data_IF_494998952168
#
_entry.id   IF_494998952168
#
_cell.length_a   1.000
_cell.length_b   1.000
_cell.length_c   1.000
_cell.angle_alpha   90.00
_cell.angle_beta   90.00
_cell.angle_gamma   90.00
#
_symmetry.space_group_name_H-M   'P 1'
#
loop_
_entity.id
_entity.type
_entity.pdbx_description
1 polymer ?
#
# COMPACT_ATOMS: atom_id res chain seq x y z
N UNK A 1 13.94 26.19 6.59
CA UNK A 1 14.85 25.15 6.02
C UNK A 1 14.62 24.28 4.87
N UNK A 2 14.86 24.40 3.55
CA UNK A 2 14.68 23.99 2.42
C UNK A 2 14.38 22.28 2.67
N UNK A 3 13.65 21.48 1.76
CA UNK A 3 13.96 19.96 1.80
C UNK A 3 14.65 19.09 2.47
N UNK A 4 14.74 18.03 3.17
CA UNK A 4 15.13 17.05 3.81
C UNK A 4 15.07 15.68 3.01
N UNK A 5 14.81 15.77 1.33
CA UNK A 5 14.29 15.04 0.99
C UNK A 5 15.42 14.78 0.14
N UNK A 6 16.06 13.38 0.59
CA UNK A 6 16.99 12.87 -0.46
C UNK A 6 16.80 11.80 -0.72
N UNK A 7 17.28 11.58 -2.34
CA UNK A 7 17.59 10.42 -2.85
C UNK A 7 19.04 9.76 -3.67
N UNK A 8 19.34 8.83 -3.10
CA UNK A 8 20.84 8.21 -3.63
C UNK A 8 20.94 7.32 -4.73
N UNK A 9 21.78 7.50 -5.18
CA UNK A 9 21.74 6.44 -6.45
C UNK A 9 23.51 6.22 -6.79
N UNK A 10 23.58 4.91 -5.94
CA UNK A 10 24.91 4.00 -5.69
C UNK A 10 25.46 3.96 -6.96
N UNK A 11 27.03 3.48 -7.10
CA UNK A 11 27.17 2.60 -8.88
C UNK A 11 28.21 1.27 -7.45
N UNK A 12 27.84 0.54 -8.11
CA UNK A 12 29.07 -0.89 -8.06
C UNK A 12 29.32 -1.11 -9.34
N UNK A 13 31.20 -1.06 -9.66
CA UNK A 13 31.50 -1.24 -10.75
C UNK A 13 32.52 -2.14 -9.87
N UNK A 14 33.69 -3.24 -11.10
CA UNK A 14 34.85 -3.95 -10.70
C UNK A 14 35.84 -2.63 -10.12
N UNK A 15 35.85 -1.30 -11.20
CA UNK A 15 36.75 -0.48 -10.54
C UNK A 15 36.04 1.16 -10.84
N UNK A 16 35.18 1.36 -9.99
CA UNK A 16 34.29 3.05 -10.03
C UNK A 16 34.90 3.82 -10.10
N UNK A 17 36.00 3.93 -10.05
CA UNK A 17 36.73 4.96 -10.41
C UNK A 17 37.47 5.13 -12.01
N UNK A 18 36.86 3.48 -12.57
CA UNK A 18 37.24 3.85 -14.43
C UNK A 18 36.76 4.90 -14.78
N UNK A 19 37.34 5.60 -15.80
CA UNK A 19 36.78 6.73 -17.14
C UNK A 19 35.60 6.12 -17.79
N UNK A 20 34.97 4.88 -17.75
CA UNK A 20 33.77 4.44 -18.25
C UNK A 20 33.07 4.71 -17.14
N UNK A 21 33.21 4.44 -15.51
CA UNK A 21 32.51 4.38 -14.92
C UNK A 21 31.66 6.07 -14.46
N UNK A 22 33.22 6.80 -14.28
CA UNK A 22 32.85 8.64 -14.09
C UNK A 22 32.13 9.10 -15.34
N UNK A 23 32.37 8.95 -16.72
CA UNK A 23 31.49 9.50 -17.50
C UNK A 23 29.66 8.96 -17.41
N UNK A 24 29.56 7.53 -17.04
CA UNK A 24 28.48 7.39 -16.68
C UNK A 24 27.64 8.68 -15.65
N UNK A 25 28.28 8.33 -14.57
CA UNK A 25 28.29 9.45 -13.28
C UNK A 25 27.95 10.56 -13.38
N UNK A 26 28.77 11.29 -14.29
CA UNK A 26 28.70 12.75 -15.38
C UNK A 26 27.32 12.81 -16.29
N UNK A 27 27.09 12.68 -16.99
CA UNK A 27 25.67 12.09 -17.55
C UNK A 27 24.30 12.18 -16.92
N UNK A 28 24.65 11.37 -15.79
CA UNK A 28 23.51 10.71 -15.08
C UNK A 28 23.20 11.95 -14.19
N UNK A 29 23.94 12.74 -13.25
CA UNK A 29 24.26 14.10 -12.68
C UNK A 29 23.88 14.62 -13.53
N UNK A 30 24.12 15.24 -14.92
CA UNK A 30 23.73 16.34 -15.51
C UNK A 30 22.49 16.19 -15.99
N UNK A 31 22.04 14.83 -16.58
CA UNK A 31 20.06 14.21 -16.83
C UNK A 31 20.11 15.10 -15.62
N UNK A 32 19.66 14.23 -14.56
CA UNK A 32 19.44 15.04 -13.48
C UNK A 32 18.81 16.29 -12.82
N UNK A 33 19.80 16.94 -12.74
CA UNK A 33 19.73 18.19 -12.68
C UNK A 33 19.22 19.57 -13.36
N UNK A 34 18.51 19.00 -14.52
CA UNK A 34 17.57 19.44 -15.50
C UNK A 34 16.40 19.40 -15.34
N UNK A 35 16.44 18.07 -14.10
CA UNK A 35 14.90 17.70 -13.31
C UNK A 35 14.43 18.95 -12.56
N UNK A 36 12.64 19.11 -13.21
CA UNK A 36 12.33 20.63 -12.43
C UNK A 36 12.10 20.23 -10.80
N UNK A 37 12.08 18.83 -10.49
CA UNK A 37 12.09 18.43 -9.01
C UNK A 37 13.26 18.24 -7.76
N UNK A 38 14.33 18.63 -8.84
CA UNK A 38 15.51 18.47 -8.55
C UNK A 38 16.12 19.95 -7.52
N UNK A 39 16.35 19.95 -6.77
CA UNK A 39 17.01 21.65 -5.89
C UNK A 39 18.48 21.06 -5.81
N UNK A 40 19.00 19.89 -5.82
CA UNK A 40 20.87 20.10 -5.68
C UNK A 40 21.17 18.69 -6.18
N UNK A 41 22.20 18.60 -6.71
CA UNK A 41 22.96 17.09 -7.21
C UNK A 41 24.15 16.97 -6.85
N UNK A 42 24.77 16.62 -5.69
CA UNK A 42 25.88 16.31 -5.25
C UNK A 42 26.74 14.70 -5.65
N UNK A 43 28.17 14.87 -6.18
CA UNK A 43 28.24 13.67 -6.92
C UNK A 43 29.76 13.80 -6.50
N UNK A 44 30.35 12.94 -6.65
CA UNK A 44 32.12 12.61 -6.73
C UNK A 44 32.38 13.98 -7.48
N UNK A 45 32.41 14.60 -8.91
CA UNK A 45 32.87 14.88 -9.55
C UNK A 45 32.60 16.67 -9.19
N UNK A 46 31.45 16.40 -8.46
CA UNK A 46 30.91 18.34 -8.70
C UNK A 46 31.32 18.49 -6.89
N UNK A 47 31.85 17.44 -6.24
CA UNK A 47 32.24 17.63 -4.25
C UNK A 47 33.26 18.53 -4.38
N UNK A 48 32.66 19.01 -3.00
CA UNK A 48 33.99 20.29 -2.49
C UNK A 48 35.00 19.60 -1.49
N UNK A 49 35.79 20.15 -1.86
CA UNK A 49 37.24 19.60 -1.15
C UNK A 49 37.90 20.77 -0.60
N UNK A 50 37.99 20.11 0.86
CA UNK A 50 38.38 21.14 1.44
C UNK A 50 40.17 21.08 2.47
N UNK A 51 40.36 21.72 1.81
CA UNK A 51 42.85 21.42 1.77
C UNK A 51 43.06 22.29 2.80
N UNK A 52 43.65 22.06 4.15
CA UNK A 52 44.33 23.11 4.72
C UNK A 52 45.70 22.68 3.97
N UNK A 53 46.41 24.49 3.39
CA UNK A 53 47.74 24.24 2.75
C UNK A 53 48.35 25.83 3.32
N UNK A 54 49.34 25.45 4.09
CA UNK A 54 50.13 26.79 4.14
C UNK A 54 49.39 27.82 5.61
N UNK A 55 48.97 26.87 6.31
CA UNK A 55 48.06 27.76 7.06
C UNK A 55 46.51 28.37 6.67
N UNK A 56 45.87 28.30 5.11
CA UNK A 56 45.15 28.83 4.97
C UNK A 56 43.61 27.38 4.73
N UNK A 57 42.56 27.52 4.34
CA UNK A 57 41.53 26.65 4.11
C UNK A 57 41.49 27.04 2.41
N UNK A 58 41.98 26.22 1.63
CA UNK A 58 41.37 26.12 0.34
C UNK A 58 40.39 24.85 -0.32
N UNK A 59 39.34 25.84 -0.38
CA UNK A 59 37.85 25.31 -1.03
C UNK A 59 38.22 24.84 -2.70
N UNK A 60 38.39 23.80 -2.84
CA UNK A 60 38.15 23.64 -4.49
C UNK A 60 37.01 22.61 -4.87
N UNK A 61 37.27 22.58 -5.91
CA UNK A 61 36.35 20.92 -6.68
C UNK A 61 36.57 20.34 -6.94
N UNK A 62 35.98 19.19 -6.73
CA UNK A 62 36.72 18.01 -6.97
C UNK A 62 37.76 17.62 -8.70
N UNK A 63 36.85 18.16 -9.52
CA UNK A 63 36.97 18.34 -10.78
C UNK A 63 37.67 19.86 -10.71
N UNK A 64 38.54 20.31 -11.04
CA UNK A 64 39.06 22.10 -11.47
C UNK A 64 38.67 21.79 -13.21
N UNK A 65 37.55 22.97 -13.60
CA UNK A 65 36.57 22.46 -14.68
C UNK A 65 35.50 21.82 -15.31
N UNK A 66 35.49 21.06 -14.44
CA UNK A 66 34.69 19.72 -14.54
C UNK A 66 34.83 18.63 -15.60
N UNK A 67 36.23 18.91 -15.95
CA UNK A 67 37.06 17.68 -17.25
C UNK A 67 37.01 16.52 -16.15
N UNK A 68 36.59 15.00 -16.88
CA UNK A 68 37.24 13.77 -16.44
C UNK A 68 38.61 13.50 -16.79
N UNK A 69 38.94 12.66 -15.57
CA UNK A 69 40.32 12.65 -15.31
C UNK A 69 40.42 11.53 -16.95
N UNK A 70 41.10 11.70 -17.36
CA UNK A 70 41.70 10.94 -18.89
C UNK A 70 42.76 9.59 -18.87
N UNK A 71 43.74 10.33 -17.71
CA UNK A 71 44.78 9.30 -17.91
C UNK A 71 45.08 8.75 -16.46
N UNK A 72 45.40 7.49 -16.47
CA UNK A 72 45.86 6.92 -15.06
C UNK A 72 46.06 7.45 -13.71
N UNK A 73 47.15 8.34 -14.07
CA UNK A 73 48.01 8.90 -12.91
C UNK A 73 46.86 10.01 -12.28
N UNK A 74 45.90 10.48 -13.19
CA UNK A 74 44.95 11.62 -12.59
C UNK A 74 43.79 10.44 -12.10
N UNK A 75 43.69 9.61 -12.58
CA UNK A 75 42.08 9.12 -11.98
C UNK A 75 43.01 8.61 -10.49
N UNK A 76 44.36 7.90 -10.62
CA UNK A 76 44.74 8.01 -8.59
C UNK A 76 44.48 9.11 -8.28
N UNK A 77 45.36 9.74 -8.60
CA UNK A 77 45.26 11.18 -7.99
C UNK A 77 43.72 11.97 -7.87
N UNK A 78 42.45 11.78 -8.47
CA UNK A 78 41.43 11.85 -8.21
C UNK A 78 40.89 10.97 -7.07
N UNK A 79 41.63 9.78 -7.18
CA UNK A 79 40.90 8.68 -6.10
C UNK A 79 41.74 9.10 -4.53
N UNK A 80 42.62 9.09 -4.35
CA UNK A 80 43.39 9.75 -3.68
C UNK A 80 42.83 11.22 -2.97
N UNK A 81 42.18 11.70 -3.21
CA UNK A 81 41.83 13.39 -3.11
C UNK A 81 40.18 12.85 -2.84
N UNK A 82 39.78 12.31 -3.18
CA UNK A 82 38.02 11.33 -3.00
C UNK A 82 38.08 10.44 -1.60
N UNK A 83 39.11 10.03 -1.38
CA UNK A 83 39.31 9.06 -0.09
C UNK A 83 40.09 9.73 1.09
N UNK A 84 40.70 11.12 0.93
CA UNK A 84 41.20 12.24 1.55
C UNK A 84 40.27 12.78 2.30
N UNK A 85 39.07 12.98 2.10
CA UNK A 85 37.95 13.92 2.36
C UNK A 85 37.34 13.41 3.30
N UNK A 86 36.95 13.59 4.58
CA UNK A 86 36.23 13.00 5.41
C UNK A 86 35.00 13.46 5.17
N UNK A 87 34.16 14.59 4.88
CA UNK A 87 32.91 15.02 4.62
C UNK A 87 32.58 13.59 3.41
N UNK A 88 33.49 13.84 2.36
CA UNK A 88 32.57 12.96 1.22
C UNK A 88 32.64 11.34 1.37
N UNK A 89 33.44 11.22 2.65
CA UNK A 89 32.99 9.55 2.77
C UNK A 89 31.72 9.14 3.38
N UNK A 90 31.26 8.55 3.52
CA UNK A 90 29.92 7.89 3.78
C UNK A 90 28.55 8.66 2.99
N UNK A 91 28.85 9.47 1.99
CA UNK A 91 28.41 10.15 1.43
C UNK A 91 28.33 10.06 -0.15
N UNK A 92 29.45 10.52 -0.51
CA UNK A 92 29.18 10.31 -2.16
C UNK A 92 30.73 8.92 -2.46
N UNK A 93 31.42 8.49 -1.22
CA UNK A 93 32.12 7.67 -1.50
C UNK A 93 31.97 6.41 -0.26
N UNK A 94 31.93 5.37 -0.78
CA UNK A 94 31.54 4.42 0.54
C UNK A 94 32.74 4.03 1.33
N UNK A 95 32.07 3.55 2.46
CA UNK A 95 32.97 3.58 3.80
C UNK A 95 34.44 2.83 3.42
N UNK A 96 34.75 1.91 2.58
CA UNK A 96 35.56 0.38 1.86
C UNK A 96 36.31 1.86 0.63
N UNK A 97 35.61 2.77 -0.05
CA UNK A 97 36.23 3.56 -1.02
C UNK A 97 36.05 2.84 -2.02
N UNK A 98 35.21 1.84 -1.99
CA UNK A 98 35.15 1.49 -3.94
C UNK A 98 34.17 1.19 -4.44
N UNK A 99 33.21 2.34 -3.93
CA UNK A 99 32.11 2.70 -4.19
C UNK A 99 31.56 4.07 -4.40
N UNK A 100 30.54 4.79 -5.35
CA UNK A 100 30.50 5.65 -6.00
C UNK A 100 29.52 5.78 -5.45
N UNK A 101 28.48 7.46 -5.35
CA UNK A 101 27.24 7.70 -5.06
C UNK A 101 27.21 9.20 -5.66
N UNK A 102 25.68 9.47 -6.25
CA UNK A 102 25.20 10.63 -6.39
C UNK A 102 24.08 10.71 -5.24
N UNK A 103 24.08 11.89 -4.75
CA UNK A 103 22.98 12.19 -3.90
C UNK A 103 22.15 13.95 -4.58
N UNK A 104 20.89 13.60 -4.52
CA UNK A 104 20.24 14.31 -4.83
C UNK A 104 19.18 15.10 -3.80
N UNK A 105 19.14 15.92 -3.76
CA UNK A 105 17.87 16.71 -2.78
C UNK A 105 17.26 17.45 -4.01
N UNK A 106 15.95 17.23 -3.09
CA UNK A 106 14.99 17.27 -4.08
C UNK A 106 13.98 18.43 -3.40
N UNK A 107 13.20 19.29 -4.29
CA UNK A 107 12.35 20.65 -4.00
C UNK A 107 11.21 20.15 -3.25
N UNK A 108 10.40 20.95 -1.86
CA UNK A 108 9.77 20.23 -1.12
C UNK A 108 8.17 20.12 -1.93
N UNK A 109 7.95 20.89 -3.01
CA UNK A 109 7.11 20.60 -3.50
C UNK A 109 7.28 19.53 -5.10
N UNK A 110 8.08 18.66 -4.77
CA UNK A 110 8.33 17.57 -5.36
C UNK A 110 6.95 16.29 -6.26
N UNK A 111 6.91 16.04 -7.34
CA UNK A 111 6.01 15.03 -7.71
C UNK A 111 6.98 13.25 -7.55
N UNK A 112 7.27 12.44 -6.66
CA UNK A 112 7.82 11.88 -6.20
C UNK A 112 7.21 10.80 -7.64
N UNK A 113 6.24 10.97 -7.76
CA UNK A 113 5.91 9.68 -8.94
C UNK A 113 6.53 9.92 -10.20
N UNK A 114 6.57 11.02 -10.42
CA UNK A 114 7.05 11.28 -12.14
C UNK A 114 8.61 11.18 -11.78
N UNK A 115 9.17 11.93 -11.01
CA UNK A 115 10.78 12.04 -10.18
C UNK A 115 11.34 10.34 -10.56
N UNK A 116 10.29 9.61 -9.80
CA UNK A 116 10.71 7.86 -9.77
C UNK A 116 10.73 7.55 -11.42
N UNK A 117 9.82 7.44 -12.20
CA UNK A 117 10.07 7.44 -13.96
C UNK A 117 10.71 7.91 -14.34
N UNK A 118 11.24 9.21 -14.45
CA UNK A 118 12.26 10.07 -15.15
C UNK A 118 13.46 9.16 -14.08
N UNK A 119 14.09 8.90 -13.30
CA UNK A 119 15.14 8.54 -12.73
C UNK A 119 15.21 7.13 -13.07
N UNK A 120 14.44 6.00 -13.03
CA UNK A 120 14.34 5.07 -13.94
C UNK A 120 15.10 5.22 -15.66
N UNK A 121 14.38 6.14 -16.68
CA UNK A 121 14.54 5.86 -17.97
C UNK A 121 15.92 6.83 -18.17
N UNK A 122 16.25 7.73 -16.96
CA UNK A 122 17.85 8.11 -16.93
C UNK A 122 18.81 7.15 -16.30
N UNK A 123 18.56 6.28 -15.76
CA UNK A 123 19.79 5.31 -15.16
C UNK A 123 19.77 4.57 -15.93
N UNK A 124 18.63 3.71 -16.57
CA UNK A 124 18.44 1.94 -16.87
C UNK A 124 19.56 2.29 -18.15
N UNK A 125 19.43 2.79 -18.87
CA UNK A 125 20.45 2.98 -20.08
C UNK A 125 22.13 2.58 -19.92
N UNK A 126 22.74 2.79 -18.58
CA UNK A 126 23.60 2.73 -18.17
C UNK A 126 24.15 1.87 -17.34
N UNK A 127 23.27 0.75 -17.05
CA UNK A 127 22.88 -0.43 -16.44
C UNK A 127 24.11 -1.76 -17.56
N UNK A 128 24.66 -2.38 -17.28
CA UNK A 128 25.64 -3.43 -17.61
C UNK A 128 26.73 -3.91 -16.91
N UNK A 129 28.17 -3.63 -17.29
CA UNK A 129 28.84 -4.39 -16.08
C UNK A 129 28.71 -3.48 -14.74
N UNK A 130 28.54 -1.94 -14.68
CA UNK A 130 28.11 -0.97 -13.70
C UNK A 130 27.05 -1.39 -13.26
N UNK A 131 26.45 -2.14 -12.19
CA UNK A 131 25.13 -1.92 -11.33
C UNK A 131 24.48 -0.39 -10.83
N UNK A 132 24.22 0.37 -10.78
CA UNK A 132 23.56 1.58 -10.02
C UNK A 132 21.98 0.92 -9.52
N UNK A 133 22.18 1.07 -8.33
CA UNK A 133 21.23 1.03 -7.08
C UNK A 133 20.71 2.44 -6.44
N UNK A 134 19.37 2.42 -6.49
CA UNK A 134 18.76 3.69 -6.28
C UNK A 134 17.78 3.86 -5.11
N UNK A 135 18.01 4.23 -3.95
CA UNK A 135 17.00 4.30 -2.97
C UNK A 135 16.66 6.04 -2.28
N UNK A 136 15.90 6.29 -1.30
CA UNK A 136 15.80 7.64 -0.85
C UNK A 136 13.65 7.03 -0.90
N UNK A 137 13.59 7.65 0.43
CA UNK A 137 11.73 7.66 0.87
C UNK A 137 10.94 8.17 -0.62
N UNK A 138 11.06 8.95 -1.16
CA UNK A 138 10.91 8.99 -2.29
C UNK A 138 10.44 8.20 -3.73
N UNK A 139 11.57 6.96 -3.64
CA UNK A 139 11.78 6.04 -4.56
C UNK A 139 11.19 4.89 -3.95
N UNK A 140 11.12 4.69 -2.98
CA UNK A 140 10.55 3.41 -2.06
C UNK A 140 9.20 4.29 -1.79
N UNK A 141 8.59 5.14 -1.91
CA UNK A 141 6.73 5.65 -1.57
C UNK A 141 6.58 5.28 -2.84
N UNK A 142 7.36 5.61 -4.14
CA UNK A 142 6.81 5.23 -5.93
C UNK A 142 6.44 3.90 -5.70
N UNK A 143 7.17 3.08 -5.56
CA UNK A 143 7.47 1.56 -5.69
C UNK A 143 6.04 0.87 -4.76
N UNK A 144 5.94 1.31 -3.95
CA UNK A 144 5.04 1.05 -2.86
C UNK A 144 3.67 1.19 -3.41
N UNK A 145 3.85 2.34 -4.02
CA UNK A 145 2.25 2.54 -4.84
C UNK A 145 2.06 2.08 -5.82
N UNK A 146 3.20 1.60 -6.65
CA UNK A 146 3.19 1.00 -8.09
C UNK A 146 2.98 -0.49 -7.67
N UNK A 147 3.54 -1.13 -6.84
CA UNK A 147 2.94 -2.70 -6.31
C UNK A 147 1.59 -2.35 -5.97
N UNK A 148 1.26 -1.80 -4.88
CA UNK A 148 -0.23 -1.42 -4.84
C UNK A 148 -1.25 -1.36 -5.39
N UNK A 149 -0.82 -0.55 -6.76
CA UNK A 149 -1.31 -0.29 -7.90
C UNK A 149 -1.77 -1.66 -8.69
N UNK A 150 -0.48 -2.48 -9.01
CA UNK A 150 -0.36 -3.67 -9.54
C UNK A 150 -1.10 -4.88 -8.80
N UNK A 151 -0.98 -4.84 -7.53
CA UNK A 151 -1.72 -5.96 -6.92
C UNK A 151 -3.50 -5.80 -6.51
N UNK A 152 -3.32 -4.66 -6.79
CA UNK A 152 -4.79 -4.00 -6.95
C UNK A 152 -5.73 -4.47 -7.93
N UNK A 153 -5.12 -4.40 -9.13
CA UNK A 153 -5.46 -5.28 -10.55
C UNK A 153 -5.52 -6.74 -10.81
N UNK A 154 -3.96 -7.23 -10.63
CA UNK A 154 -4.05 -8.35 -10.49
C UNK A 154 -4.96 -9.09 -9.40
N UNK A 155 -5.35 -9.49 -8.00
CA UNK A 155 -6.26 -9.36 -7.08
C UNK A 155 -7.88 -9.01 -7.24
N UNK A 156 -7.66 -7.78 -7.93
CA UNK A 156 -9.23 -7.57 -7.86
C UNK A 156 -10.56 -9.15 -9.02
N UNK A 157 -9.67 -9.42 -10.37
CA UNK A 157 -10.44 -10.48 -11.05
C UNK A 157 -10.86 -11.78 -9.75
N UNK A 158 -9.36 -12.37 -9.17
CA UNK A 158 -9.51 -13.89 -8.61
C UNK A 158 -10.57 -13.63 -7.48
N UNK A 159 -10.61 -12.02 -6.62
CA UNK A 159 -11.82 -12.03 -5.50
C UNK A 159 -13.06 -11.57 -6.25
N UNK A 160 -12.92 -11.09 -7.57
CA UNK A 160 -14.47 -10.87 -7.62
C UNK A 160 -14.96 -12.27 -8.13
N UNK A 161 -14.46 -13.61 -8.72
CA UNK A 161 -14.49 -14.91 -9.74
C UNK A 161 -14.73 -15.93 -8.04
N UNK A 162 -13.88 -15.67 -7.02
CA UNK A 162 -14.32 -16.21 -5.73
C UNK A 162 -15.89 -15.97 -5.11
N UNK A 163 -15.56 -14.61 -5.26
CA UNK A 163 -17.23 -13.94 -4.39
C UNK A 163 -18.29 -14.33 -5.65
N UNK A 164 -18.20 -14.54 -6.83
CA UNK A 164 -19.22 -15.28 -7.87
C UNK A 164 -19.60 -16.74 -7.14
N UNK A 165 -18.33 -17.10 -7.17
CA UNK A 165 -18.50 -19.06 -7.01
C UNK A 165 -19.07 -19.04 -5.39
N UNK A 166 -19.11 -18.46 -4.47
CA UNK A 166 -19.71 -17.98 -2.96
C UNK A 166 -20.69 -18.21 -3.28
N UNK A 167 -21.22 -16.68 -4.27
CA UNK A 167 -22.79 -16.22 -4.47
C UNK A 167 -23.26 -17.66 -5.33
N UNK A 168 -23.18 -18.54 -5.98
CA UNK A 168 -23.13 -19.26 -6.90
C UNK A 168 -23.84 -20.42 -6.23
N UNK A 169 -22.70 -20.61 -5.36
CA UNK A 169 -22.73 -22.10 -4.51
C UNK A 169 -24.01 -21.64 -3.67
N UNK A 170 -24.45 -20.30 -3.19
CA UNK A 170 -25.20 -20.45 -1.89
C UNK A 170 -26.44 -20.36 -2.90
N UNK A 171 -26.74 -19.37 -4.03
CA UNK A 171 -27.81 -19.29 -4.60
C UNK A 171 -28.11 -20.15 -5.76
N UNK A 172 -27.07 -20.64 -6.27
CA UNK A 172 -27.23 -22.16 -7.42
C UNK A 172 -28.06 -20.86 -9.02
N UNK A 173 -28.00 -19.56 -8.51
CA UNK A 173 -28.53 -18.67 -9.78
C UNK A 173 -28.09 -17.98 -10.41
N UNK A 174 -28.27 -17.74 -11.63
CA UNK A 174 -28.19 -16.20 -11.97
C UNK A 174 -28.29 -15.03 -11.36
N UNK A 175 -29.26 -15.08 -10.68
CA UNK A 175 -30.23 -14.10 -10.33
C UNK A 175 -29.57 -14.06 -8.58
N UNK A 176 -29.24 -14.91 -7.78
CA UNK A 176 -28.68 -14.57 -6.93
C UNK A 176 -26.64 -14.32 -6.89
N UNK A 177 -26.14 -13.68 -8.07
CA UNK A 177 -25.00 -13.42 -8.51
C UNK A 177 -25.17 -12.03 -8.71
N UNK A 178 -26.21 -11.63 -10.05
CA UNK A 178 -25.97 -10.18 -10.05
C UNK A 178 -26.89 -9.66 -9.51
N UNK A 179 -27.88 -9.81 -8.85
CA UNK A 179 -28.26 -9.24 -7.57
C UNK A 179 -27.37 -8.75 -6.09
N UNK A 180 -26.41 -9.17 -5.25
CA UNK A 180 -25.91 -9.06 -4.34
C UNK A 180 -24.82 -8.05 -5.56
N UNK A 181 -23.87 -8.88 -6.20
CA UNK A 181 -23.00 -7.61 -7.03
C UNK A 181 -23.26 -6.51 -7.27
N UNK A 182 -24.83 -6.50 -7.84
CA UNK A 182 -25.12 -4.85 -8.51
C UNK A 182 -24.93 -4.05 -7.15
N UNK A 183 -25.40 -4.43 -5.71
CA UNK A 183 -25.37 -3.66 -4.37
C UNK A 183 -24.29 -3.73 -4.29
N UNK A 184 -23.11 -4.63 -4.46
CA UNK A 184 -21.56 -4.23 -3.27
C UNK A 184 -21.27 -3.44 -5.04
N UNK A 185 -21.44 -3.46 -5.94
CA UNK A 185 -20.54 -2.33 -7.37
C UNK A 185 -21.28 -0.97 -6.81
N UNK A 186 -22.56 -0.71 -6.59
CA UNK A 186 -23.22 0.48 -6.15
C UNK A 186 -22.91 1.66 -5.35
N UNK A 187 -22.34 0.13 -4.06
CA UNK A 187 -21.85 1.02 -3.07
C UNK A 187 -20.15 1.79 -2.94
N UNK A 188 -19.45 0.84 -3.93
CA UNK A 188 -18.47 1.09 -4.50
C UNK A 188 -18.28 2.41 -5.16
N UNK A 189 -19.30 2.13 -6.32
CA UNK A 189 -19.15 3.51 -7.33
C UNK A 189 -19.51 4.39 -6.41
N UNK A 190 -20.61 4.33 -5.36
CA UNK A 190 -21.07 5.90 -4.85
C UNK A 190 -20.42 6.42 -3.86
N UNK A 191 -19.69 5.36 -3.18
CA UNK A 191 -18.06 5.86 -1.92
C UNK A 191 -17.04 6.40 -2.86
N UNK A 192 -16.55 5.99 -4.09
CA UNK A 192 -15.67 6.35 -4.40
C UNK A 192 -15.89 7.59 -5.84
N UNK A 193 -17.14 7.84 -5.97
CA UNK A 193 -17.51 9.18 -6.76
C UNK A 193 -18.00 10.15 -5.94
N UNK A 194 -18.05 10.03 -4.52
CA UNK A 194 -18.32 10.99 -3.46
C UNK A 194 -16.35 11.47 -3.08
N UNK A 195 -15.99 10.55 -3.09
CA UNK A 195 -14.49 10.54 -2.64
C UNK A 195 -14.19 11.29 -4.11
N UNK A 196 -14.54 11.12 -5.25
CA UNK A 196 -13.82 12.22 -6.49
C UNK A 196 -14.79 13.74 -6.29
N UNK A 197 -15.70 13.98 -5.97
CA UNK A 197 -16.91 14.42 -5.62
C UNK A 197 -15.65 15.81 -4.07
N UNK A 198 -15.00 15.35 -3.35
CA UNK A 198 -14.47 16.18 -2.15
C UNK A 198 -13.05 16.41 -2.63
N UNK A 199 -12.29 15.84 -3.85
CA UNK A 199 -11.26 15.79 -4.81
C UNK A 199 -10.23 15.02 -3.65
N UNK A 200 -10.77 13.81 -3.01
CA UNK A 200 -9.52 13.06 -2.25
C UNK A 200 -9.13 12.06 -2.92
N UNK A 201 -7.97 11.55 -2.96
CA UNK A 201 -7.07 10.55 -3.32
C UNK A 201 -7.20 9.31 -2.23
N UNK A 202 -7.13 8.52 -3.44
CA UNK A 202 -7.08 7.13 -2.55
C UNK A 202 -5.39 7.12 -1.95
N UNK A 203 -5.49 7.03 -0.29
CA UNK A 203 -4.21 6.88 0.19
C UNK A 203 -3.74 5.26 0.36
N UNK A 204 -2.06 5.14 0.69
CA UNK A 204 -1.76 3.69 0.06
C UNK A 204 -2.58 3.01 1.34
N UNK A 205 -3.60 3.23 2.19
CA UNK A 205 -3.91 2.03 3.62
C UNK A 205 -5.53 2.24 2.97
N UNK A 206 -6.29 3.65 2.17
CA UNK A 206 -7.24 3.33 1.04
C UNK A 206 -7.49 2.43 -0.02
N UNK A 207 -6.31 1.78 -0.02
CA UNK A 207 -6.27 0.97 -1.62
C UNK A 207 -7.48 -0.47 -0.79
N UNK A 208 -7.38 -0.85 0.45
CA UNK A 208 -8.18 -1.46 1.28
C UNK A 208 -10.05 -1.24 0.98
N UNK A 209 -10.31 -0.32 1.13
CA UNK A 209 -11.48 0.41 0.55
C UNK A 209 -12.50 -0.40 0.00
N UNK A 210 -12.42 -0.62 -1.47
CA UNK A 210 -13.45 -1.33 -2.45
C UNK A 210 -13.43 -3.01 -1.63
N UNK A 211 -12.19 -3.22 -1.36
CA UNK A 211 -12.47 -4.52 -0.37
C UNK A 211 -13.28 -5.12 0.45
N UNK A 212 -13.00 -3.79 1.25
CA UNK A 212 -13.91 -3.87 2.84
C UNK A 212 -15.24 -3.33 2.52
N UNK A 213 -15.73 -2.66 1.64
CA UNK A 213 -17.39 -2.49 1.26
C UNK A 213 -17.79 -3.85 0.37
N UNK A 214 -16.73 -4.12 -0.53
CA UNK A 214 -17.06 -5.38 -0.98
C UNK A 214 -17.77 -6.40 -0.33
N UNK A 215 -17.27 -7.05 0.60
CA UNK A 215 -16.96 -7.72 1.79
C UNK A 215 -18.30 -7.36 2.71
N UNK A 216 -18.56 -5.98 3.26
CA UNK A 216 -19.47 -5.75 4.53
C UNK A 216 -20.62 -5.76 3.63
N UNK A 217 -20.79 -5.14 2.03
CA UNK A 217 -22.05 -5.23 1.20
C UNK A 217 -22.29 -6.41 1.17
N UNK A 218 -21.58 -7.58 0.62
CA UNK A 218 -22.19 -8.89 -0.01
C UNK A 218 -22.61 -9.59 0.89
N UNK A 219 -22.71 -9.16 2.39
CA UNK A 219 -23.06 -9.64 3.49
C UNK A 219 -24.88 -9.25 3.78
N UNK A 220 -24.61 -8.52 3.50
CA UNK A 220 -26.62 -7.31 3.98
C UNK A 220 -27.62 -7.70 2.34
N UNK A 221 -26.53 -8.10 1.32
CA UNK A 221 -27.24 -8.35 0.19
C UNK A 221 -27.70 -9.66 0.20
N UNK A 222 -26.63 -10.68 0.77
CA UNK A 222 -26.91 -12.32 0.72
C UNK A 222 -28.15 -12.26 1.95
N UNK A 223 -28.20 -11.64 3.26
CA UNK A 223 -28.96 -12.05 4.37
C UNK A 223 -30.42 -11.75 3.71
N UNK A 224 -30.41 -10.38 3.16
CA UNK A 224 -32.13 -9.80 2.40
C UNK A 224 -32.02 -11.02 1.64
N UNK A 225 -31.48 -10.89 0.57
CA UNK A 225 -31.91 -12.27 -0.65
C UNK A 225 -32.37 -13.59 -0.01
N UNK A 226 -31.56 -14.46 0.53
CA UNK A 226 -31.73 -14.70 1.24
C UNK A 226 -33.09 -15.20 1.90
N UNK A 227 -33.58 -14.19 2.76
CA UNK A 227 -34.71 -13.71 3.51
C UNK A 227 -36.17 -14.11 3.09
N UNK A 228 -35.64 -13.26 1.10
CA UNK A 228 -36.57 -13.08 0.57
C UNK A 228 -37.09 -14.49 -0.56
N UNK A 229 -35.65 -15.01 -0.57
CA UNK A 229 -36.16 -16.61 -1.20
C UNK A 229 -36.84 -17.43 0.16
N UNK A 230 -36.68 -17.49 0.84
CA UNK A 230 -37.86 -17.99 1.79
C UNK A 230 -38.82 -17.44 2.20
N UNK A 231 -39.21 -16.38 1.77
CA UNK A 231 -40.60 -15.68 2.39
C UNK A 231 -41.33 -15.85 1.13
N UNK A 232 -40.78 -16.00 -0.22
CA UNK A 232 -41.30 -16.07 -1.73
C UNK A 232 -41.87 -17.80 -1.85
N UNK A 233 -40.88 -18.56 -1.39
CA UNK A 233 -41.16 -20.04 -1.35
C UNK A 233 -42.83 -20.25 -0.65
N UNK A 234 -42.93 -19.55 0.28
CA UNK A 234 -44.30 -20.44 1.44
C UNK A 234 -45.31 -18.72 1.06
N UNK A 235 -44.70 -17.94 0.26
CA UNK A 235 -46.10 -16.57 -0.24
C UNK A 235 -46.13 -16.38 -2.03
N UNK A 236 -46.77 -16.69 -2.87
CA UNK A 236 -46.89 -16.55 -4.12
C UNK A 236 -46.53 -15.12 -4.41
N UNK A 237 -47.33 -14.23 -3.57
CA UNK A 237 -47.29 -12.94 -3.44
C UNK A 237 -46.10 -12.21 -3.48
N UNK A 238 -45.44 -11.77 -4.43
CA UNK A 238 -44.02 -10.65 -4.41
C UNK A 238 -44.01 -10.07 -4.15
N UNK A 239 -45.00 -8.82 -3.65
CA UNK A 239 -44.79 -7.92 -3.10
C UNK A 239 -44.79 -7.89 -1.88
N UNK A 240 -45.72 -8.80 -0.94
CA UNK A 240 -45.66 -9.13 0.32
C UNK A 240 -44.78 -10.01 0.53
N UNK A 241 -44.29 -10.78 0.19
CA UNK A 241 -42.79 -11.26 0.08
C UNK A 241 -41.74 -10.42 0.35
N UNK A 242 -41.58 -9.54 -0.22
CA UNK A 242 -40.77 -8.34 0.01
C UNK A 242 -40.70 -7.87 1.23
N UNK A 243 -42.18 -7.05 1.07
CA UNK A 243 -42.37 -6.25 2.31
C UNK A 243 -42.54 -7.16 3.82
N UNK A 244 -42.59 -8.50 3.96
CA UNK A 244 -42.40 -9.32 5.07
C UNK A 244 -40.63 -10.06 5.31
N UNK A 245 -40.13 -9.44 3.97
CA UNK A 245 -38.46 -9.73 4.28
C UNK A 245 -38.04 -8.53 4.97
N UNK A 246 -38.26 -7.51 4.43
CA UNK A 246 -37.90 -5.99 4.87
C UNK A 246 -38.52 -5.94 6.47
N UNK A 247 -39.53 -6.41 6.69
CA UNK A 247 -39.93 -6.23 8.14
C UNK A 247 -39.18 -7.69 9.08
N UNK A 248 -38.98 -8.74 8.44
CA UNK A 248 -38.06 -9.87 9.38
C UNK A 248 -36.41 -9.57 9.20
N UNK A 249 -35.98 -8.95 8.42
CA UNK A 249 -34.55 -8.73 8.30
C UNK A 249 -34.12 -7.32 8.36
N UNK A 250 -34.76 -6.13 7.76
CA UNK A 250 -34.56 -4.90 7.97
C UNK A 250 -34.04 -4.56 8.76
N UNK A 251 -34.35 -4.58 10.10
CA UNK A 251 -33.61 -4.04 11.59
C UNK A 251 -32.58 -4.89 11.73
N UNK A 252 -32.22 -5.96 11.33
CA UNK A 252 -31.55 -6.31 11.69
C UNK A 252 -29.74 -6.00 10.83
N UNK A 253 -30.05 -6.07 9.53
CA UNK A 253 -29.29 -5.12 8.22
C UNK A 253 -29.31 -4.00 9.20
N UNK A 254 -30.01 -2.86 9.38
CA UNK A 254 -29.67 -1.29 10.01
C UNK A 254 -28.77 -1.98 11.30
N UNK A 255 -29.35 -2.64 11.86
CA UNK A 255 -28.61 -2.52 13.27
C UNK A 255 -27.05 -2.75 12.97
N UNK A 256 -26.87 -4.13 12.06
CA UNK A 256 -25.18 -4.69 11.91
C UNK A 256 -24.35 -3.04 10.99
N UNK A 257 -25.22 -2.55 9.90
CA UNK A 257 -24.37 -1.60 9.32
C UNK A 257 -24.21 -0.19 10.38
N UNK A 258 -25.13 -0.11 11.64
CA UNK A 258 -24.91 0.80 12.70
C UNK A 258 -23.90 0.69 13.57
N UNK A 259 -23.63 -0.37 13.82
CA UNK A 259 -22.48 -1.03 14.35
C UNK A 259 -21.36 -1.07 14.24
N UNK A 260 -21.48 -1.36 11.95
CA UNK A 260 -19.88 -1.27 11.72
C UNK A 260 -19.80 -0.02 10.95
N UNK A 261 -20.44 0.83 11.06
CA UNK A 261 -20.09 2.41 10.93
C UNK A 261 -19.68 3.02 12.22
N UNK A 262 -20.24 2.66 13.30
CA UNK A 262 -19.26 2.95 14.58
C UNK A 262 -18.22 2.74 14.86
N UNK A 263 -17.91 1.60 14.91
CA UNK A 263 -16.49 0.63 14.59
C UNK A 263 -15.38 1.77 13.50
N UNK A 264 -15.74 2.07 12.24
CA UNK A 264 -15.50 3.03 11.21
C UNK A 264 -15.14 4.14 11.95
N UNK A 265 -16.05 5.02 12.73
CA UNK A 265 -16.30 6.20 13.06
C UNK A 265 -15.51 6.16 14.33
N UNK A 266 -15.10 5.21 14.76
CA UNK A 266 -13.91 5.63 16.16
C UNK A 266 -12.12 5.63 15.36
N UNK A 267 -12.30 5.25 14.00
CA UNK A 267 -11.42 5.84 13.48
C UNK A 267 -10.47 7.37 13.08
N UNK A 268 -11.78 7.63 13.35
CA UNK A 268 -11.88 9.37 12.53
C UNK A 268 -10.85 10.23 13.49
N UNK A 269 -11.02 9.40 15.03
CA UNK A 269 -10.16 10.39 16.12
C UNK A 269 -8.59 9.86 15.74
N UNK A 270 -8.07 9.34 14.99
CA UNK A 270 -7.25 8.89 14.98
C UNK A 270 -6.02 11.01 14.12
N UNK A 271 -5.11 10.66 14.89
CA UNK A 271 -4.61 11.59 14.42
C UNK A 271 -3.79 11.50 12.92
N UNK A 272 -3.37 10.65 12.38
CA UNK A 272 -2.69 10.01 11.43
C UNK A 272 -4.06 10.03 10.05
N UNK A 273 -3.72 10.81 9.38
CA UNK A 273 -4.55 11.13 8.29
C UNK A 273 -5.11 10.45 7.37
N UNK A 274 -4.10 9.27 6.65
CA UNK A 274 -4.84 7.80 5.95
C UNK A 274 -5.88 7.37 6.29
N UNK A 275 -5.20 6.83 8.22
CA UNK A 275 -6.38 6.26 8.68
C UNK A 275 -8.05 6.74 9.14
N UNK A 276 -7.67 8.03 9.34
CA UNK A 276 -9.26 9.11 9.13
C UNK A 276 -9.47 8.74 8.39
N UNK A 277 -9.12 9.16 6.95
CA UNK A 277 -9.62 9.05 5.58
C UNK A 277 -10.20 7.47 5.33
N UNK A 278 -9.54 6.26 5.92
CA UNK A 278 -10.18 5.38 5.68
C UNK A 278 -11.58 5.22 6.46
N UNK A 279 -11.67 5.60 7.64
CA UNK A 279 -12.30 5.21 8.45
C UNK A 279 -13.93 6.41 8.08
N UNK A 280 -13.51 7.42 7.75
CA UNK A 280 -14.89 8.16 7.02
C UNK A 280 -15.19 7.29 5.67
N UNK A 281 -14.15 6.90 4.78
CA UNK A 281 -14.92 6.65 3.12
C UNK A 281 -15.51 5.08 3.55
N UNK A 282 -15.10 4.40 4.73
CA UNK A 282 -15.73 3.14 4.77
C UNK A 282 -16.94 3.00 5.31
N UNK A 283 -17.10 4.48 5.85
CA UNK A 283 -18.43 4.38 7.08
C UNK A 283 -19.41 4.87 6.07
N UNK A 284 -18.80 5.74 5.28
CA UNK A 284 -20.11 6.02 4.02
C UNK A 284 -20.23 5.06 3.18
N UNK A 285 -19.60 3.96 2.20
CA UNK A 285 -19.48 2.78 1.63
C UNK A 285 -20.45 2.10 2.62
N UNK A 286 -20.67 1.70 3.79
CA UNK A 286 -21.41 0.93 4.31
C UNK A 286 -22.88 1.63 4.84
N UNK A 287 -22.67 3.04 4.79
CA UNK A 287 -24.13 2.94 4.30
C UNK A 287 -24.74 3.25 3.07
N UNK A 288 -23.98 3.57 2.08
CA UNK A 288 -24.43 3.40 0.84
C UNK A 288 -25.14 1.51 0.58
N UNK A 289 -24.26 0.48 1.26
CA UNK A 289 -24.71 -0.70 1.49
C UNK A 289 -25.90 -0.62 1.75
N UNK A 290 -26.19 -0.56 3.38
CA UNK A 290 -27.03 -0.37 3.94
C UNK A 290 -28.69 -0.04 3.38
N UNK A 291 -28.16 0.88 2.70
CA UNK A 291 -29.35 1.68 2.12
C UNK A 291 -29.83 1.16 0.45
N UNK A 292 -29.03 0.49 -0.39
CA UNK A 292 -28.79 -0.24 -1.15
C UNK A 292 -29.34 -1.52 -1.27
N UNK A 293 -28.99 -2.02 -0.32
CA UNK A 293 -29.80 -3.78 0.39
C UNK A 293 -31.45 -3.25 0.72
N UNK A 294 -31.49 -2.03 1.28
CA UNK A 294 -32.65 -2.10 2.11
C UNK A 294 -33.82 -1.22 0.92
N UNK A 295 -33.41 -0.96 0.29
CA UNK A 295 -34.48 0.15 -0.59
C UNK A 295 -34.22 -0.34 -2.02
N UNK A 296 -32.84 -0.72 -3.15
CA UNK A 296 -32.43 -0.43 -4.49
C UNK A 296 -32.92 -1.85 -4.71
N UNK A 297 -32.46 -2.74 -3.56
CA UNK A 297 -32.51 -4.19 -4.09
C UNK A 297 -33.95 -5.06 -4.02
N UNK A 298 -34.65 -4.29 -2.49
CA UNK A 298 -36.05 -4.77 -2.98
C UNK A 298 -36.93 -4.60 -3.79
N UNK A 299 -36.52 -2.84 -4.91
CA UNK A 299 -37.16 -2.23 -5.79
C UNK A 299 -36.95 -2.39 -7.33
N UNK A 300 -35.47 -3.55 -7.32
CA UNK A 300 -35.01 -4.25 -8.25
C UNK A 300 -36.07 -5.53 -8.35
N UNK A 301 -36.35 -6.12 -7.05
CA UNK A 301 -37.32 -7.73 -7.05
C UNK A 301 -38.16 -7.00 -7.09
N UNK A 302 -38.97 -5.98 -6.84
CA UNK A 302 -40.58 -5.69 -7.93
C UNK A 302 -40.58 -5.58 -9.20
N UNK A 303 -39.74 -5.14 -9.73
CA UNK A 303 -39.77 -5.32 -11.66
C UNK A 303 -38.92 -6.36 -12.16
N UNK A 304 -38.38 -7.04 -11.09
CA UNK A 304 -37.78 -8.57 -11.77
C UNK A 304 -39.03 -9.60 -11.63
N UNK A 305 -39.39 -10.65 -12.44
CA UNK A 305 -40.06 -11.80 -12.57
C UNK A 305 -39.66 -12.61 -11.59
N UNK A 306 -40.92 -13.25 -11.14
CA UNK A 306 -40.84 -14.06 -9.69
C UNK A 306 -39.41 -15.33 -10.14
N UNK A 307 -38.79 -15.80 -9.46
CA UNK A 307 -37.81 -16.47 -9.77
C UNK A 307 -38.70 -18.01 -10.06
N UNK A 308 -37.74 -18.46 -11.64
CA UNK A 308 -38.76 -20.03 -11.98
C UNK A 308 -37.67 -21.43 -11.39
N UNK A 309 -37.86 -21.96 -10.79
CA UNK A 309 -37.39 -22.79 -9.99
C UNK A 309 -36.88 -22.79 -8.76
N UNK A 310 -37.66 -23.60 -7.95
CA UNK A 310 -37.10 -23.71 -6.38
C UNK A 310 -35.64 -23.76 -6.49
N UNK A 311 -35.47 -22.08 -5.99
CA UNK A 311 -34.33 -22.30 -5.32
C UNK A 311 -34.65 -23.12 -3.77
N UNK A 312 -34.33 -23.83 -3.51
CA UNK A 312 -34.38 -24.92 -2.00
C UNK A 312 -33.83 -23.93 -1.36
N UNK A 313 -34.29 -22.92 -0.52
CA UNK A 313 -33.79 -22.50 0.82
C UNK A 313 -33.88 -23.37 2.21
N UNK A 314 -32.41 -23.98 2.09
CA UNK A 314 -31.99 -24.94 2.82
C UNK A 314 -32.91 -26.57 2.83
N UNK A 315 -32.37 -27.85 2.12
CA UNK A 315 -33.18 -28.82 1.73
C UNK A 315 -32.73 -29.43 3.22
N UNK A 316 -34.04 -29.11 4.13
CA UNK A 316 -34.68 -30.06 5.28
C UNK A 316 -33.78 -31.39 4.72
N UNK A 317 -32.83 -32.30 5.73
CA UNK A 317 -32.01 -33.19 4.77
C UNK A 317 -30.63 -33.26 4.28
N UNK A 318 -30.39 -31.97 3.70
CA UNK A 318 -29.09 -31.58 3.35
C UNK A 318 -27.86 -32.17 4.71
N UNK A 319 -26.62 -33.05 3.37
CA UNK A 319 -25.79 -33.41 4.36
C UNK A 319 -25.16 -32.43 4.81
N UNK A 320 -25.13 -31.04 4.84
CA UNK A 320 -24.89 -29.95 5.61
C UNK A 320 -25.69 -29.78 6.95
N UNK A 321 -26.76 -29.66 6.79
CA UNK A 321 -27.89 -29.42 8.12
C UNK A 321 -27.78 -30.91 8.93
N UNK A 322 -27.40 -31.91 8.24
CA UNK A 322 -26.92 -33.22 9.39
C UNK A 322 -25.36 -32.93 10.15
N UNK A 323 -25.04 -32.36 9.68
CA UNK A 323 -23.36 -32.34 9.62
C UNK A 323 -23.22 -31.06 11.03
N UNK A 324 -24.06 -30.36 10.68
CA UNK A 324 -24.49 -28.88 11.46
C UNK A 324 -25.35 -29.86 13.08
N UNK A 325 -26.19 -29.97 13.09
CA UNK A 325 -26.69 -30.60 13.58
C UNK A 325 -26.23 -31.89 14.47
N UNK A 326 -25.22 -32.19 14.51
CA UNK A 326 -24.20 -33.59 15.22
C UNK A 326 -23.65 -32.56 15.77
N UNK A 327 -22.46 -31.47 15.02
CA UNK A 327 -22.27 -30.84 15.86
C UNK A 327 -22.29 -29.46 16.74
N UNK A 328 -23.90 -29.76 16.99
CA UNK A 328 -24.98 -28.53 17.49
C UNK A 328 -25.00 -29.60 18.55
N UNK A 329 -25.44 -30.38 18.70
CA UNK A 329 -25.42 -31.76 19.82
C UNK A 329 -24.15 -32.35 20.35
N UNK A 330 -22.99 -32.18 19.80
CA UNK A 330 -21.99 -32.08 20.56
C UNK A 330 -21.41 -31.03 21.17
N UNK A 331 -21.68 -29.59 20.65
CA UNK A 331 -21.20 -28.72 21.48
C UNK A 331 -21.72 -28.49 22.71
N UNK A 332 -23.73 -28.66 22.67
CA UNK A 332 -24.52 -28.92 23.79
C UNK A 332 -24.01 -29.78 24.57
N UNK A 333 -23.53 -30.78 24.52
CA UNK A 333 -23.39 -32.16 25.11
C UNK A 333 -22.31 -31.82 26.13
N UNK A 334 -21.09 -30.70 25.16
CA UNK A 334 -19.41 -30.63 25.81
C UNK A 334 -19.36 -28.79 25.96
N UNK A 335 -20.40 -28.20 26.34
CA UNK A 335 -20.63 -27.14 26.39
C UNK A 335 -19.16 -26.52 27.47
N UNK A 336 -18.96 -27.06 28.73
CA UNK A 336 -18.28 -26.46 29.92
C UNK A 336 -16.57 -26.87 29.03
N UNK A 337 -16.08 -28.12 28.54
CA UNK A 337 -15.12 -28.58 27.84
C UNK A 337 -14.60 -27.37 26.51
N UNK A 338 -15.81 -26.89 25.93
CA UNK A 338 -15.52 -25.48 24.59
C UNK A 338 -15.54 -24.43 25.31
N UNK A 339 -15.68 -24.10 26.83
CA UNK A 339 -15.72 -22.50 27.40
C UNK A 339 -14.21 -22.85 27.76
N UNK A 340 -13.93 -23.57 28.73
CA UNK A 340 -12.61 -23.94 28.78
C UNK A 340 -11.82 -24.19 27.90
N UNK A 341 -12.30 -24.88 26.63
CA UNK A 341 -10.65 -24.60 25.77
C UNK A 341 -10.88 -23.00 24.75
N UNK A 342 -12.15 -21.92 24.96
CA UNK A 342 -12.56 -20.59 24.17
C UNK A 342 -11.37 -20.25 24.98
N UNK A 343 -11.76 -20.15 26.66
CA UNK A 343 -10.67 -19.60 27.64
C UNK A 343 -9.47 -19.76 27.41
N UNK A 344 -9.15 -20.90 27.73
CA UNK A 344 -7.76 -21.29 27.30
C UNK A 344 -6.90 -20.80 26.41
N UNK A 345 -7.88 -20.35 25.12
CA UNK A 345 -7.00 -19.91 23.84
C UNK A 345 -7.33 -18.21 24.25
N UNK A 346 -8.45 -17.45 24.73
CA UNK A 346 -8.14 -16.31 24.63
C UNK A 346 -6.92 -16.10 25.87
N UNK A 347 -6.75 -16.39 27.03
CA UNK A 347 -5.79 -16.41 27.97
C UNK A 347 -3.91 -16.19 27.26
N UNK A 348 -4.11 -17.64 26.16
CA UNK A 348 -2.89 -17.86 25.66
C UNK A 348 -2.78 -16.58 24.57
N UNK A 349 -3.50 -16.29 23.57
CA UNK A 349 -3.94 -14.94 23.21
C UNK A 349 -3.49 -13.76 23.37
N UNK A 350 -3.97 -13.77 24.67
CA UNK A 350 -3.34 -12.38 25.90
C UNK A 350 -2.13 -12.09 25.99
N UNK A 351 -1.93 -13.49 26.12
CA UNK A 351 -0.21 -13.24 26.79
C UNK A 351 0.89 -13.05 25.55
N UNK A 352 -0.17 -13.72 24.31
CA UNK A 352 0.99 -13.19 22.92
C UNK A 352 0.39 -11.83 22.96
N UNK A 353 -0.56 -10.85 23.25
CA UNK A 353 -0.31 -9.48 22.88
C UNK A 353 0.91 -8.78 23.37
N UNK A 354 1.70 -9.12 24.78
CA UNK A 354 2.70 -8.73 24.99
C UNK A 354 4.26 -9.17 24.20
N UNK A 355 3.90 -9.40 22.97
CA UNK A 355 4.99 -9.73 22.49
C UNK A 355 4.90 -9.46 20.84
N UNK A 356 3.77 -8.10 20.71
CA UNK A 356 3.34 -7.32 19.37
C UNK A 356 4.76 -6.34 19.70
N UNK A 357 5.61 -6.88 18.60
CA UNK A 357 6.70 -5.09 18.72
C UNK A 357 5.75 -4.12 17.15
N UNK A 358 5.61 -3.30 17.72
CA UNK A 358 5.60 -2.01 16.85
C UNK A 358 6.70 -1.82 15.53
N UNK A 359 6.52 -2.17 14.32
CA UNK A 359 7.23 -2.43 13.14
C UNK A 359 6.99 -1.24 12.21
N UNK A 360 7.72 0.01 12.26
CA UNK A 360 7.15 0.79 10.98
C UNK A 360 8.33 1.10 9.91
N UNK A 361 9.16 -0.24 9.67
CA UNK A 361 10.15 -0.34 9.00
C UNK A 361 9.59 -1.00 7.58
N UNK A 362 9.83 -0.22 6.42
CA UNK A 362 9.02 -0.37 5.22
C UNK A 362 9.96 -1.58 4.47
N UNK A 363 11.23 -1.48 5.02
CA UNK A 363 12.32 -2.54 4.37
C UNK A 363 11.45 -4.01 4.44
N UNK A 364 10.92 -4.39 5.29
CA UNK A 364 10.17 -5.43 5.40
C UNK A 364 8.95 -5.68 4.83
N UNK A 365 8.35 -4.70 4.18
CA UNK A 365 6.94 -5.19 3.37
C UNK A 365 7.43 -5.41 1.72
N UNK A 366 8.77 -5.46 1.46
CA UNK A 366 9.29 -5.77 0.31
C UNK A 366 9.66 -7.33 0.11
N UNK A 367 9.75 -8.13 -0.83
CA UNK A 367 10.10 -9.63 -1.02
C UNK A 367 11.78 -9.54 -0.87
N UNK A 368 11.93 -10.46 -0.24
CA UNK A 368 13.53 -10.56 -0.36
C UNK A 368 14.68 -10.75 -1.20
N UNK A 369 13.92 -10.91 -2.22
CA UNK A 369 14.67 -10.76 -3.73
C UNK A 369 14.28 -9.63 -4.45
N UNK A 370 13.55 -8.93 -4.01
CA UNK A 370 12.99 -7.36 -4.53
C UNK A 370 14.85 -6.74 -4.94
N UNK A 371 14.49 -5.96 -6.16
CA UNK A 371 15.98 -4.90 -6.43
C UNK A 371 15.90 -3.60 -5.23
N UNK A 372 14.50 -3.05 -4.53
CA UNK A 372 14.77 -2.29 -3.97
C UNK A 372 15.33 -2.86 -2.75
N UNK A 373 15.03 -3.99 -1.87
CA UNK A 373 15.14 -4.54 -0.92
C UNK A 373 16.69 -4.77 -1.04
N UNK A 374 17.22 -4.97 -2.30
CA UNK A 374 18.64 -5.46 -2.68
C UNK A 374 19.49 -3.76 -2.94
N UNK A 375 19.13 -2.79 -3.62
CA UNK A 375 19.61 -1.35 -3.41
C UNK A 375 19.63 -1.30 -1.57
N UNK A 376 18.86 -0.96 -1.14
CA UNK A 376 18.81 -0.67 0.41
C UNK A 376 20.00 -1.17 1.17
N UNK A 377 19.82 -2.40 0.98
CA UNK A 377 20.71 -3.09 1.64
C UNK A 377 22.37 -2.96 1.14
N UNK A 378 22.30 -3.06 -0.22
CA UNK A 378 23.78 -2.26 -0.29
C UNK A 378 24.29 -0.85 0.04
N UNK A 379 23.30 0.12 -0.11
CA UNK A 379 23.40 1.28 0.20
C UNK A 379 23.87 1.88 1.63
N UNK A 380 23.02 0.77 2.57
CA UNK A 380 23.05 1.02 4.17
C UNK A 380 24.22 0.36 4.68
N UNK A 381 25.13 -0.98 3.76
CA UNK A 381 26.46 -1.64 4.31
C UNK A 381 27.50 -0.60 3.75
N UNK A 382 27.20 0.00 2.55
CA UNK A 382 28.21 0.98 1.67
C UNK A 382 28.37 2.45 2.42
N UNK A 383 27.89 2.78 2.39
CA UNK A 383 27.48 4.37 2.70
C UNK A 383 26.95 4.55 4.29
N UNK A 384 26.32 6.08 4.98
CA UNK A 384 26.12 6.62 6.12
C UNK A 384 24.69 6.15 5.87
N UNK A 385 23.68 5.30 5.34
CA UNK A 385 22.36 5.33 5.08
C UNK A 385 21.76 6.93 4.38
N UNK A 386 20.22 6.34 4.50
CA UNK A 386 19.46 7.31 3.64
C UNK A 386 18.45 8.24 4.70
N UNK A 387 19.18 7.55 6.26
CA UNK A 387 17.93 8.86 7.08
C UNK A 387 18.63 9.87 7.15
N UNK A 388 18.22 10.98 7.44
CA UNK A 388 18.40 11.55 8.33
C UNK A 388 18.11 11.98 9.59
N UNK A 389 19.09 12.89 10.47
CA UNK A 389 18.57 13.17 11.68
C UNK A 389 19.02 14.59 11.62
N UNK A 390 17.58 15.65 11.37
CA UNK A 390 18.00 17.26 11.90
C UNK A 390 17.72 16.98 13.10
N UNK A 391 18.96 18.52 13.88
CA UNK A 391 18.84 19.03 15.06
C UNK A 391 18.69 20.52 14.42
N UNK A 392 17.26 21.03 15.11
CA UNK A 392 16.79 22.05 14.85
C UNK A 392 16.97 22.86 16.28
N UNK A 393 17.88 24.72 16.36
CA UNK A 393 17.63 24.69 17.22
C UNK A 393 17.03 26.08 17.14
N UNK A 394 15.85 26.19 18.47
CA UNK A 394 14.87 27.58 18.51
C UNK A 394 15.35 28.23 19.20
N UNK A 395 16.15 29.66 18.98
CA UNK A 395 16.63 30.84 19.59
C UNK A 395 15.68 32.07 20.23
N UNK A 396 15.24 31.93 21.21
CA UNK A 396 14.13 32.96 21.95
C UNK A 396 14.98 34.52 21.07
N UNK A 397 14.39 35.20 20.73
CA UNK A 397 14.67 36.66 20.62
C UNK A 397 14.75 37.21 21.85
#
# INVERSE_FOLDING_TARGET
FGSSTFIMISVKADDAYSLSTLTKIKNISEAIKKLPEVAEVLDPLNATIFKYLFGALVIKKSLPRGEIPQSLDKIETFKKEMLSEPILKNVVVSDNGESLAIYIRLKDDHNSEFLWKKLIEIVEPYQGPEKFYMSGRPIIESWVKEYLKKDSIRLAVPILILVIIVLFINFKSARGIFLPISIMLGSIIWTLGLMGIFNKTITMVGVMLPTLILVISSSYSIHFLNQYFKDIHYDSNKKRSIEKSINNIGKTIFLAALTTMAGFAALTINKIKPMRELGIFVLIGVFFSMILSLTFLPGLLTVLKKPKGMLQASREGSRTNIFFGHLGEIIIKRWIIILVLALAISVWSCLGIAKISVDTSWERWFKKNSEILTAQKFIKSNYGGISTFNVTFEIDE
#
